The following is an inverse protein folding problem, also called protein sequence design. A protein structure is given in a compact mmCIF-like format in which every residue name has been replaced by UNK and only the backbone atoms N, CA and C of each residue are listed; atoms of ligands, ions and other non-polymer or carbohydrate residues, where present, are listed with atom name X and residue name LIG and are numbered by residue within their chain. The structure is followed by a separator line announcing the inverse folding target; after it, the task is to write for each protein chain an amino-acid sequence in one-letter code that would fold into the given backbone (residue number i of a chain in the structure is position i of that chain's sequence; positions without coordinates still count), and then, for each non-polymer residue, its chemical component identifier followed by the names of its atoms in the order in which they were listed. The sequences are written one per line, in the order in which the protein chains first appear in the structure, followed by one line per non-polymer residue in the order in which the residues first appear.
data_IF_253783769686
#
_entry.id   IF_253783769686
#
_cell.length_a   1.000
_cell.length_b   1.000
_cell.length_c   1.000
_cell.angle_alpha   90.00
_cell.angle_beta   90.00
_cell.angle_gamma   90.00
#
_symmetry.space_group_name_H-M   'P 1'
#
loop_
_entity.id
_entity.type
_entity.pdbx_description
1 polymer ?
#
# COMPACT_ATOMS: atom_id res chain seq x y z
N UNK A 1 -8.00 -20.54 7.35
CA UNK A 1 -6.88 -19.35 8.48
C UNK A 1 -6.78 -18.17 7.62
N UNK A 2 -7.62 -16.83 8.35
CA UNK A 2 -6.92 -15.51 7.78
C UNK A 2 -6.25 -14.53 8.22
N UNK A 3 -5.76 -13.93 6.91
CA UNK A 3 -4.94 -13.31 7.76
C UNK A 3 -5.09 -11.03 7.84
N UNK A 4 -4.77 -10.47 8.65
CA UNK A 4 -5.22 -9.16 8.42
C UNK A 4 -3.92 -8.62 8.05
N UNK A 5 -3.80 -7.48 7.24
CA UNK A 5 -2.37 -6.60 6.63
C UNK A 5 -3.26 -5.23 7.28
N UNK A 6 -2.32 -5.09 8.37
CA UNK A 6 -2.58 -3.54 8.75
C UNK A 6 -1.95 -2.62 8.40
N UNK A 7 -2.73 -1.25 7.80
CA UNK A 7 -1.55 -0.14 7.66
C UNK A 7 -2.31 0.59 8.63
N UNK A 8 -1.32 1.20 9.52
CA UNK A 8 -1.28 2.26 10.17
C UNK A 8 -0.56 3.69 9.76
N UNK A 9 -1.40 4.77 9.29
CA UNK A 9 -0.83 5.72 8.80
C UNK A 9 -0.86 6.92 9.67
N UNK A 10 0.42 7.48 9.30
CA UNK A 10 0.55 8.81 10.21
C UNK A 10 0.48 9.99 8.64
N UNK A 11 -0.61 10.75 8.88
CA UNK A 11 -0.76 11.48 7.60
C UNK A 11 -0.14 13.00 8.10
N UNK A 12 0.71 13.48 6.86
CA UNK A 12 1.24 14.56 6.52
C UNK A 12 0.89 15.78 6.15
N UNK A 13 1.63 16.95 5.71
CA UNK A 13 1.12 17.52 4.60
C UNK A 13 1.52 17.63 3.35
N UNK A 14 2.65 16.82 2.94
CA UNK A 14 3.75 16.32 2.15
C UNK A 14 3.25 14.65 1.46
N UNK A 15 2.98 14.09 2.43
CA UNK A 15 2.57 12.57 2.41
C UNK A 15 2.38 12.15 3.22
N UNK A 16 2.13 10.70 3.16
CA UNK A 16 1.40 10.04 4.14
C UNK A 16 1.98 9.27 4.83
N UNK A 17 2.45 8.60 5.41
CA UNK A 17 3.68 7.23 5.68
C UNK A 17 2.79 6.41 7.09
N UNK A 18 3.43 4.85 6.76
CA UNK A 18 2.78 3.99 7.26
C UNK A 18 3.07 3.09 7.79
N UNK A 19 2.72 1.99 8.50
CA UNK A 19 3.73 1.43 9.39
C UNK A 19 2.69 -0.11 8.87
N UNK A 20 3.11 -1.10 8.22
CA UNK A 20 2.35 -2.38 7.74
C UNK A 20 2.83 -3.48 8.58
N UNK A 21 1.71 -4.03 8.82
CA UNK A 21 1.58 -5.12 9.72
C UNK A 21 0.78 -6.37 9.03
N UNK A 22 1.70 -7.45 9.20
CA UNK A 22 0.86 -8.77 8.74
C UNK A 22 0.73 -9.77 9.70
N UNK A 23 -0.58 -9.67 10.31
CA UNK A 23 -1.05 -10.79 11.50
C UNK A 23 -0.04 -10.08 12.82
N UNK A 24 -0.27 -8.92 13.17
CA UNK A 24 0.37 -7.99 14.28
C UNK A 24 2.10 -7.71 14.40
N UNK A 25 2.65 -8.62 13.43
CA UNK A 25 3.66 -8.68 12.71
C UNK A 25 4.44 -7.47 11.98
N UNK A 26 5.12 -6.63 12.22
CA UNK A 26 5.82 -5.33 11.15
C UNK A 26 6.28 -6.15 10.30
N UNK A 27 6.29 -5.90 8.83
CA UNK A 27 7.04 -6.45 7.74
C UNK A 27 7.14 -5.43 7.31
N UNK A 28 6.75 -4.30 6.65
CA UNK A 28 7.99 -2.93 6.20
C UNK A 28 6.84 -1.62 6.39
N UNK A 29 7.54 -0.42 5.88
CA UNK A 29 6.78 0.68 5.82
C UNK A 29 5.46 1.17 4.48
N UNK A 30 5.45 2.41 4.75
CA UNK A 30 4.70 2.69 3.14
C UNK A 30 4.56 4.05 3.32
N UNK A 31 4.53 4.57 2.23
CA UNK A 31 4.55 5.90 1.34
C UNK A 31 3.01 6.25 0.25
N UNK A 32 2.62 7.20 0.31
CA UNK A 32 1.36 7.77 0.03
C UNK A 32 1.00 9.39 -0.07
N UNK A 33 0.38 9.31 -1.37
CA UNK A 33 -0.17 10.95 -1.11
C UNK A 33 -0.97 11.73 0.44
N UNK A 34 -0.92 12.67 0.43
CA UNK A 34 -1.12 13.12 1.58
C UNK A 34 -3.18 13.24 1.58
N UNK A 35 -3.36 13.27 2.50
CA UNK A 35 -4.85 12.71 2.66
C UNK A 35 -5.61 14.87 2.38
N UNK A 36 -6.37 14.60 0.59
CA UNK A 36 -7.15 15.47 0.05
C UNK A 36 -8.86 15.26 -0.42
N UNK A 37 -9.57 14.57 0.82
CA UNK A 37 -10.71 14.21 0.83
C UNK A 37 -10.90 13.47 0.20
N UNK A 38 -9.90 12.05 -0.40
CA UNK A 38 -10.01 11.40 -1.41
C UNK A 38 -10.23 11.67 -2.91
N UNK A 39 -9.65 12.79 -3.40
CA UNK A 39 -9.96 13.46 -4.24
C UNK A 39 -8.76 12.52 -5.36
N UNK A 40 -9.47 12.29 -6.68
CA UNK A 40 -8.60 11.22 -7.51
C UNK A 40 -7.34 12.15 -7.83
N UNK A 41 -6.16 10.73 -7.96
CA UNK A 41 -5.19 11.65 -8.19
C UNK A 41 -4.14 12.27 -7.20
N UNK A 42 -4.78 13.00 -6.20
CA UNK A 42 -4.20 13.57 -5.44
C UNK A 42 -4.11 13.31 -3.90
N UNK A 43 -4.90 12.97 -3.54
CA UNK A 43 -5.08 11.95 -2.23
C UNK A 43 -4.82 10.83 -2.25
N UNK A 44 -4.56 10.31 -1.38
CA UNK A 44 -4.65 8.76 -0.68
C UNK A 44 -5.63 8.31 -0.37
N UNK A 45 -5.98 6.88 -0.67
CA UNK A 45 -7.13 6.15 -0.47
C UNK A 45 -8.10 6.59 1.18
N UNK A 46 -9.02 6.41 1.13
CA UNK A 46 -9.73 6.21 2.66
C UNK A 46 -9.59 4.97 3.35
N UNK A 47 -9.50 5.19 4.77
CA UNK A 47 -9.33 4.34 5.89
C UNK A 47 -10.71 3.28 5.48
N UNK A 48 -10.41 2.44 6.06
CA UNK A 48 -11.46 1.20 5.56
C UNK A 48 -10.63 -0.38 5.34
N UNK A 49 -11.81 -1.35 5.19
CA UNK A 49 -11.09 -2.58 5.13
C UNK A 49 -11.56 -2.65 3.54
N UNK A 50 -10.40 -3.39 2.57
CA UNK A 50 -10.46 -3.96 0.92
C UNK A 50 -9.91 -5.32 1.17
N UNK A 51 -10.39 -6.11 0.02
CA UNK A 51 -9.70 -6.98 -0.52
C UNK A 51 -8.78 -6.95 -2.00
N UNK A 52 -7.58 -7.47 -1.75
CA UNK A 52 -6.75 -7.64 -2.73
C UNK A 52 -6.92 -8.94 -3.68
N UNK A 53 -6.45 -8.63 -5.02
CA UNK A 53 -6.11 -8.80 -6.21
C UNK A 53 -4.70 -9.31 -6.70
N UNK A 54 -3.65 -10.71 -6.77
CA UNK A 54 -2.67 -10.54 -7.92
C UNK A 54 -2.69 -9.37 -9.27
N UNK A 55 -1.87 -9.08 -9.37
CA UNK A 55 -1.75 -8.41 -10.74
C UNK A 55 -0.34 -8.60 -11.09
N UNK A 56 -0.10 -8.72 -12.20
CA UNK A 56 1.18 -8.80 -13.15
C UNK A 56 1.10 -7.81 -14.19
N UNK A 57 2.12 -6.59 -14.16
CA UNK A 57 2.38 -5.77 -15.60
C UNK A 57 4.12 -5.61 -15.84
N UNK A 58 4.41 -5.35 -16.99
CA UNK A 58 5.52 -5.33 -17.19
C UNK A 58 6.15 -4.21 -16.59
N UNK A 59 5.52 -3.64 -16.27
CA UNK A 59 5.88 -2.27 -15.87
C UNK A 59 6.24 -2.44 -13.97
N UNK A 60 5.83 -3.12 -13.15
CA UNK A 60 5.67 -2.98 -12.25
C UNK A 60 5.98 -4.89 -11.66
N UNK A 61 6.29 -5.66 -12.64
CA UNK A 61 6.10 -7.06 -12.17
C UNK A 61 4.97 -7.63 -11.28
N UNK A 62 4.92 -8.55 -10.64
CA UNK A 62 3.98 -8.68 -9.35
C UNK A 62 3.58 -7.88 -8.70
N UNK A 63 2.54 -7.30 -7.90
CA UNK A 63 1.97 -6.38 -7.66
C UNK A 63 0.87 -6.41 -6.98
N UNK A 64 -0.18 -6.04 -6.38
CA UNK A 64 -1.28 -6.00 -5.92
C UNK A 64 -2.43 -5.03 -6.27
N UNK A 65 -3.65 -5.33 -6.73
CA UNK A 65 -4.67 -4.55 -6.98
C UNK A 65 -5.64 -4.41 -5.92
N UNK A 66 -6.05 -3.52 -5.19
CA UNK A 66 -6.95 -2.97 -4.15
C UNK A 66 -8.23 -3.11 -4.62
N UNK A 67 -9.57 -3.84 -4.08
CA UNK A 67 -10.59 -3.81 -4.92
C UNK A 67 -11.57 -2.77 -4.48
N UNK A 68 -12.44 -2.58 -5.05
CA UNK A 68 -13.47 -1.29 -4.41
C UNK A 68 -13.33 -0.17 -3.44
N UNK A 69 -12.18 0.67 -3.94
CA UNK A 69 -11.86 1.57 -2.86
C UNK A 69 -12.76 2.61 -3.66
N UNK A 70 -13.66 3.42 -2.21
CA UNK A 70 -15.07 4.40 -2.95
C UNK A 70 -13.96 5.23 -3.59
N UNK A 71 -14.71 5.70 -4.94
CA UNK A 71 -14.85 6.84 -5.73
C UNK A 71 -13.59 6.66 -6.63
N UNK A 72 -12.24 5.78 -6.34
CA UNK A 72 -11.31 5.58 -6.92
C UNK A 72 -11.09 4.24 -7.63
N UNK A 73 -10.29 4.07 -8.96
CA UNK A 73 -9.72 3.48 -9.70
C UNK A 73 -8.98 2.79 -9.77
N UNK A 74 -8.39 1.69 -9.96
CA UNK A 74 -7.23 1.79 -10.38
C UNK A 74 -5.42 1.29 -9.20
N UNK A 75 -6.05 1.53 -7.90
CA UNK A 75 -5.78 1.34 -7.00
C UNK A 75 -4.71 0.39 -6.83
N UNK A 76 -3.40 0.83 -6.81
CA UNK A 76 -2.33 -0.62 -6.50
C UNK A 76 -1.23 -0.67 -5.29
N UNK A 77 -0.65 -1.64 -5.03
CA UNK A 77 0.27 -1.66 -4.42
C UNK A 77 1.18 -1.74 -5.12
N UNK A 78 2.05 -0.68 -5.23
CA UNK A 78 3.32 -1.31 -6.75
C UNK A 78 4.60 -0.34 -5.99
N UNK A 79 5.70 -0.92 -6.52
CA UNK A 79 6.95 0.00 -5.87
C UNK A 79 6.69 1.96 -6.58
N UNK A 80 7.71 2.30 -5.25
CA UNK A 80 7.47 3.62 -5.64
C UNK A 80 8.56 4.30 -4.79
N UNK A 81 9.37 5.53 -5.01
CA UNK A 81 9.94 6.03 -4.15
C UNK A 81 9.96 7.56 -3.20
N UNK A 82 8.86 8.05 -3.91
CA UNK A 82 8.42 9.66 -3.81
C UNK A 82 6.78 9.39 -4.53
N UNK A 83 6.12 9.63 -3.33
CA UNK A 83 4.84 9.87 -3.01
C UNK A 83 4.24 10.68 -4.30
N UNK A 84 4.59 11.95 -4.16
CA UNK A 84 4.33 13.09 -5.38
C UNK A 84 4.72 12.50 -6.63
N UNK A 85 5.71 12.39 -6.69
CA UNK A 85 5.93 12.09 -8.54
C UNK A 85 5.32 10.67 -8.97
N UNK A 86 5.12 9.82 -7.90
CA UNK A 86 4.86 8.17 -9.07
C UNK A 86 4.02 7.60 -8.08
N UNK A 87 3.14 8.67 -7.12
CA UNK A 87 1.81 7.93 -6.84
C UNK A 87 0.51 8.74 -7.10
N UNK A 88 -0.74 8.28 -7.24
CA UNK A 88 -1.61 8.86 -7.37
C UNK A 88 -2.85 8.35 -7.30
N UNK A 89 -2.44 7.96 -5.77
CA UNK A 89 -3.30 7.41 -5.26
C UNK A 89 -3.26 6.18 -4.58
N UNK A 90 -1.95 5.43 -5.45
CA UNK A 90 -1.63 3.92 -4.97
C UNK A 90 -0.73 4.13 -3.66
N UNK A 91 -0.25 2.83 -3.49
CA UNK A 91 0.10 2.52 -1.93
C UNK A 91 1.72 2.40 -2.36
N UNK A 92 2.70 2.54 -2.23
CA UNK A 92 4.15 1.60 -2.20
C UNK A 92 4.62 1.52 -1.12
N UNK A 93 4.70 -0.11 -0.60
CA UNK A 93 5.22 -0.66 0.50
C UNK A 93 6.85 -0.38 0.00
N UNK A 94 7.36 0.00 1.17
CA UNK A 94 8.85 0.64 1.30
C UNK A 94 9.46 -0.39 2.59
N UNK A 95 10.78 -0.35 2.67
CA UNK A 95 11.54 -0.72 3.91
C UNK A 95 12.20 0.43 4.79
N UNK A 96 12.08 1.45 4.75
CA UNK A 96 12.39 2.46 4.93
C UNK A 96 12.25 3.86 4.15
N UNK A 97 11.30 4.96 5.33
CA UNK A 97 11.41 6.79 5.01
C UNK A 97 12.13 7.99 5.80
N UNK A 98 12.67 8.49 4.85
CA UNK A 98 13.85 8.78 4.97
C UNK A 98 13.12 10.36 4.14
N UNK A 99 12.67 11.22 5.36
CA UNK A 99 11.73 12.40 4.68
C UNK A 99 10.79 12.23 3.67
N UNK A 100 10.66 12.49 2.60
CA UNK A 100 9.75 12.44 1.54
C UNK A 100 10.14 11.35 0.94
N UNK A 101 11.33 10.51 0.72
CA UNK A 101 11.66 9.43 0.06
C UNK A 101 11.19 7.97 1.05
N UNK A 102 10.96 6.99 0.10
CA UNK A 102 10.84 5.70 0.90
C UNK A 102 11.88 4.88 -0.18
N UNK A 103 12.50 3.76 0.61
CA UNK A 103 13.74 3.26 0.00
C UNK A 103 13.13 1.63 -0.04
N UNK A 104 13.87 1.08 -0.93
CA UNK A 104 14.07 -0.28 -0.51
C UNK A 104 12.02 -0.98 -1.32
N UNK A 105 11.60 -0.11 -2.22
CA UNK A 105 10.13 -0.28 -2.51
C UNK A 105 9.67 -1.63 -2.98
N UNK A 106 10.99 -2.39 -4.20
CA UNK A 106 10.54 -3.53 -4.51
C UNK A 106 10.59 -4.47 -3.45
N UNK A 107 12.13 -4.37 -2.78
CA UNK A 107 12.10 -5.43 -1.46
C UNK A 107 10.89 -5.18 -0.37
N UNK A 108 10.25 -4.10 -0.45
CA UNK A 108 9.01 -4.17 0.66
C UNK A 108 7.75 -5.15 -0.06
N UNK A 109 7.69 -4.76 -1.61
CA UNK A 109 6.31 -5.26 -1.79
C UNK A 109 6.87 -7.23 -2.40
N UNK A 110 7.87 -7.56 -2.10
CA UNK A 110 8.14 -8.73 -2.43
C UNK A 110 7.81 -9.38 -1.06
N UNK A 111 8.07 -8.94 0.05
CA UNK A 111 7.91 -9.16 1.36
C UNK A 111 6.62 -8.88 1.41
N UNK A 112 5.88 -8.49 1.10
CA UNK A 112 4.11 -8.13 1.45
C UNK A 112 3.84 -9.27 0.68
N UNK A 113 4.21 -9.49 -0.68
CA UNK A 113 3.53 -10.65 -1.33
C UNK A 113 3.85 -11.96 -0.77
N UNK A 114 5.08 -12.24 -0.69
CA UNK A 114 5.55 -13.03 -0.09
C UNK A 114 4.40 -13.78 1.27
N UNK A 115 4.37 -12.78 2.10
CA UNK A 115 3.44 -13.21 3.41
C UNK A 115 2.30 -13.23 2.98
N UNK A 116 1.42 -12.66 1.82
CA UNK A 116 0.37 -12.75 1.53
C UNK A 116 -0.20 -14.22 0.55
N UNK A 117 1.04 -14.78 0.05
CA UNK A 117 0.83 -16.61 -0.73
C UNK A 117 1.65 -17.29 0.74
N UNK A 118 1.74 -17.15 1.07
CA UNK A 118 2.09 -18.41 2.44
C UNK A 118 0.29 -18.21 2.73
N UNK A 119 -0.33 -17.24 2.72
CA UNK A 119 -1.74 -17.76 3.71
C UNK A 119 -2.90 -17.77 2.68
N UNK A 120 -2.28 -17.26 1.48
CA UNK A 120 -3.84 -17.01 -0.09
C UNK A 120 -4.40 -15.50 -0.11
N UNK A 121 -4.02 -15.32 -1.19
CA UNK A 121 -4.86 -13.82 -0.91
C UNK A 121 -6.02 -14.00 -0.74
N UNK A 122 -6.86 -14.75 -1.12
CA UNK A 122 -8.44 -14.85 -0.45
C UNK A 122 -8.90 -14.75 1.02
N UNK A 123 -7.56 -15.24 1.57
CA UNK A 123 -7.87 -15.22 3.39
C UNK A 123 -7.27 -13.99 3.86
N UNK A 124 -6.70 -12.98 2.76
CA UNK A 124 -6.01 -11.62 3.47
C UNK A 124 -6.77 -10.45 3.45
N UNK A 125 -7.05 -9.90 3.98
CA UNK A 125 -8.04 -8.74 4.41
C UNK A 125 -6.95 -7.41 4.29
N UNK A 126 -7.10 -6.51 3.67
CA UNK A 126 -6.39 -5.22 3.96
C UNK A 126 -7.14 -4.29 5.05
N UNK A 127 -6.61 -3.43 6.05
CA UNK A 127 -7.16 -2.61 7.01
C UNK A 127 -6.42 -1.64 6.92
N UNK A 128 -6.98 -0.45 6.61
CA UNK A 128 -6.37 1.16 6.25
C UNK A 128 -6.95 1.64 7.62
N UNK A 129 -5.82 1.99 9.02
CA UNK A 129 -6.64 2.88 9.81
C UNK A 129 -5.26 4.21 10.18
#
# INVERSE_FOLDING_TARGET
MNAVIELVRTYGDESTVGRMFFNDVEICQSIELPWLHNKPNESCIPEGEYKLQHRHTEKYGDHLLIENVPGRAWILFHPGNYAKKELRGCIAPVMEVRGLYGMYSRVALHVLLRNIRQVGIHFCTLKIC
#
